data_IF_769418545309
#
_entry.id   IF_769418545309
#
_cell.length_a   1.000
_cell.length_b   1.000
_cell.length_c   1.000
_cell.angle_alpha   90.00
_cell.angle_beta   90.00
_cell.angle_gamma   90.00
#
_symmetry.space_group_name_H-M   'P 1'
#
loop_
_entity.id
_entity.type
_entity.pdbx_description
1 polymer ?
#
# COMPACT_ATOMS: atom_id res chain seq x y z
N UNK A 1 -3.73 55.65 50.11
CA UNK A 1 -4.52 54.45 48.89
C UNK A 1 -4.12 53.80 48.04
N UNK A 2 -4.51 52.88 47.91
CA UNK A 2 -4.12 51.19 47.29
C UNK A 2 -3.31 51.53 45.74
N UNK A 3 -2.68 50.52 45.75
CA UNK A 3 -1.43 50.68 44.27
C UNK A 3 -2.94 49.19 43.82
N UNK A 4 -3.34 49.45 43.04
CA UNK A 4 -4.00 48.40 42.26
C UNK A 4 -3.07 47.95 41.53
N UNK A 5 -2.79 46.32 42.00
CA UNK A 5 -1.80 45.52 41.40
C UNK A 5 -2.67 45.01 39.65
N UNK A 6 -1.98 44.65 38.82
CA UNK A 6 -2.82 44.41 37.53
C UNK A 6 -2.90 42.94 37.82
N UNK A 7 -4.44 43.34 37.11
CA UNK A 7 -5.36 42.16 37.41
C UNK A 7 -5.06 41.00 36.66
N UNK A 8 -4.16 40.99 35.79
CA UNK A 8 -3.68 40.33 34.59
C UNK A 8 -2.61 39.38 34.82
N UNK A 9 -2.14 38.24 36.01
CA UNK A 9 -1.24 37.12 35.81
C UNK A 9 -0.44 36.55 34.41
N UNK A 10 0.45 37.25 34.06
CA UNK A 10 1.11 36.56 32.36
C UNK A 10 1.09 35.10 32.14
N UNK A 11 0.97 34.56 33.52
CA UNK A 11 0.70 33.32 33.14
C UNK A 11 -0.76 32.63 32.82
N UNK A 12 -1.42 33.26 32.50
CA UNK A 12 -2.88 32.84 32.35
C UNK A 12 -3.26 32.85 31.13
N UNK A 13 -2.21 33.26 30.14
CA UNK A 13 -2.36 33.67 28.56
C UNK A 13 -1.56 32.31 28.42
N UNK A 14 -1.01 31.29 29.09
CA UNK A 14 -0.46 30.25 28.67
C UNK A 14 -1.14 28.95 28.34
N UNK A 15 -2.30 28.80 28.54
CA UNK A 15 -2.90 27.54 27.85
C UNK A 15 -4.10 27.96 27.34
N UNK A 16 -4.31 28.84 26.47
CA UNK A 16 -5.60 29.01 25.54
C UNK A 16 -4.78 28.73 24.33
N UNK A 17 -5.95 28.10 23.30
CA UNK A 17 -5.61 28.21 21.43
C UNK A 17 -5.40 29.65 21.47
N UNK A 18 -4.18 29.61 20.92
CA UNK A 18 -4.27 31.05 20.12
C UNK A 18 -5.15 32.07 19.87
N UNK A 19 -5.56 33.73 21.17
CA UNK A 19 -6.55 34.17 20.49
C UNK A 19 -6.78 34.74 19.17
N UNK A 20 -5.72 34.80 17.99
CA UNK A 20 -5.19 35.23 16.72
C UNK A 20 -5.73 33.52 16.19
N UNK A 21 -6.69 33.91 14.74
CA UNK A 21 -6.97 32.45 14.30
C UNK A 21 -5.79 32.04 13.58
N UNK A 22 -5.53 31.02 13.18
CA UNK A 22 -4.46 29.87 13.15
C UNK A 22 -4.66 30.23 11.04
N UNK A 23 -3.72 31.41 10.88
CA UNK A 23 -3.64 31.43 9.38
C UNK A 23 -3.00 30.22 9.00
N UNK A 24 -3.51 29.53 7.97
CA UNK A 24 -3.02 28.60 7.34
C UNK A 24 -2.64 29.23 6.19
N UNK A 25 -1.42 29.79 5.39
CA UNK A 25 -0.85 30.55 4.01
C UNK A 25 -0.72 29.00 3.27
N UNK A 26 -1.21 28.85 2.33
CA UNK A 26 -0.94 28.04 1.62
C UNK A 26 0.62 27.90 0.94
N UNK A 27 1.41 27.22 1.17
CA UNK A 27 2.75 27.15 0.80
C UNK A 27 2.85 26.82 -0.81
N UNK A 28 2.86 26.92 -2.05
CA UNK A 28 3.25 26.54 -3.78
C UNK A 28 4.68 25.50 -3.43
N UNK A 29 4.54 24.77 -3.11
CA UNK A 29 5.61 23.48 -3.17
C UNK A 29 5.81 23.47 -4.87
N UNK A 30 4.75 23.29 -5.74
CA UNK A 30 4.64 23.12 -7.30
C UNK A 30 3.69 24.36 -7.66
N UNK A 31 4.27 24.73 -8.88
CA UNK A 31 3.08 25.87 -9.87
C UNK A 31 1.77 25.21 -10.00
N UNK A 32 0.83 26.30 -9.38
CA UNK A 32 -0.71 25.69 -9.61
C UNK A 32 -0.72 25.94 -11.05
N UNK A 33 -0.37 24.97 -12.13
CA UNK A 33 -0.40 25.01 -13.88
C UNK A 33 -0.38 23.79 -13.84
N UNK A 34 -1.40 22.88 -15.00
CA UNK A 34 -1.76 22.10 -15.42
C UNK A 34 -0.21 21.75 -16.07
N UNK A 35 0.29 19.83 -16.09
CA UNK A 35 0.99 19.51 -16.64
C UNK A 35 0.57 19.15 -18.23
N UNK A 36 1.58 18.80 -18.88
CA UNK A 36 0.79 18.76 -20.53
C UNK A 36 0.76 16.32 -20.54
N UNK A 37 1.55 16.13 -19.25
CA UNK A 37 1.67 14.59 -19.10
C UNK A 37 0.71 14.58 -18.16
N UNK A 38 -0.33 13.32 -18.34
CA UNK A 38 -0.72 12.41 -17.03
C UNK A 38 0.52 12.06 -16.53
N UNK A 39 -0.07 11.46 -14.78
CA UNK A 39 0.45 10.24 -14.06
C UNK A 39 -0.50 9.08 -14.07
N UNK A 40 0.29 8.19 -14.93
CA UNK A 40 -0.66 7.05 -15.48
C UNK A 40 -0.66 5.96 -14.11
N UNK A 41 -2.14 5.49 -14.18
CA UNK A 41 -2.31 4.56 -13.18
C UNK A 41 -0.96 3.12 -13.16
N UNK A 42 -0.07 3.25 -12.33
CA UNK A 42 1.02 2.17 -12.10
C UNK A 42 -0.08 1.11 -12.01
N UNK A 43 0.02 0.18 -12.57
CA UNK A 43 -0.88 -1.23 -12.27
C UNK A 43 -0.21 -1.50 -10.96
N UNK A 44 -0.63 -2.52 -10.32
CA UNK A 44 -0.41 -2.75 -8.81
C UNK A 44 0.07 -4.19 -9.81
N UNK A 45 1.35 -4.69 -9.22
CA UNK A 45 1.54 -5.87 -9.15
C UNK A 45 0.71 -6.73 -8.60
N UNK A 46 0.04 -7.74 -9.07
CA UNK A 46 -0.82 -8.81 -8.57
C UNK A 46 -0.15 -9.09 -7.43
N UNK A 47 -0.30 -8.87 -6.21
CA UNK A 47 -0.12 -9.21 -4.99
C UNK A 47 -0.92 -10.23 -4.38
N UNK A 48 0.45 -11.37 -4.33
CA UNK A 48 -0.22 -12.68 -3.68
C UNK A 48 -0.59 -13.89 -4.10
N UNK A 49 -0.22 -14.05 -5.17
CA UNK A 49 -1.18 -15.39 -6.07
C UNK A 49 -0.91 -16.46 -5.79
N UNK A 50 0.22 -16.73 -4.44
CA UNK A 50 0.30 -17.82 -4.31
C UNK A 50 0.43 -18.31 -2.35
N UNK A 51 0.66 -16.96 -1.94
CA UNK A 51 1.14 -17.06 -0.58
C UNK A 51 0.32 -18.01 0.51
N UNK A 52 -0.73 -18.64 0.02
CA UNK A 52 -1.45 -19.43 1.08
C UNK A 52 -1.33 -20.85 0.90
N UNK A 53 -0.99 -21.13 -0.48
CA UNK A 53 -0.22 -22.38 -1.16
C UNK A 53 1.42 -22.72 -0.34
N UNK A 54 2.34 -21.46 -0.42
CA UNK A 54 3.35 -21.23 0.45
C UNK A 54 3.39 -21.47 2.18
N UNK A 55 2.38 -21.16 2.63
CA UNK A 55 1.79 -20.90 3.92
C UNK A 55 1.52 -22.76 4.35
N UNK A 56 0.58 -22.89 3.86
CA UNK A 56 0.22 -24.62 3.85
C UNK A 56 1.66 -25.68 3.88
N UNK A 57 2.84 -25.31 2.65
CA UNK A 57 3.78 -26.07 2.57
C UNK A 57 4.70 -25.66 3.71
N UNK A 58 5.27 -24.72 4.51
CA UNK A 58 5.77 -24.17 5.42
C UNK A 58 5.38 -25.13 6.65
N UNK A 59 3.84 -24.84 6.56
CA UNK A 59 3.37 -26.23 7.94
C UNK A 59 3.48 -27.44 7.77
N UNK A 60 3.74 -27.89 6.42
CA UNK A 60 4.05 -29.14 6.02
C UNK A 60 5.84 -29.99 6.34
N UNK A 61 6.22 -28.79 6.12
CA UNK A 61 7.39 -28.83 6.02
C UNK A 61 8.54 -28.66 7.87
N UNK A 62 7.52 -27.65 8.39
CA UNK A 62 8.01 -27.81 9.52
C UNK A 62 7.57 -29.03 10.48
N UNK A 63 6.18 -29.90 10.20
CA UNK A 63 6.20 -30.86 10.54
C UNK A 63 6.94 -32.38 10.34
N UNK A 64 7.98 -32.32 9.72
CA UNK A 64 8.49 -33.42 9.03
C UNK A 64 10.03 -32.77 8.79
N UNK A 65 10.53 -32.03 9.69
CA UNK A 65 12.06 -31.40 9.65
C UNK A 65 12.58 -31.26 8.49
N UNK A 66 11.92 -30.40 7.68
CA UNK A 66 12.07 -30.20 6.27
C UNK A 66 12.07 -31.29 5.14
N UNK A 67 11.81 -32.87 5.30
CA UNK A 67 11.84 -33.59 4.74
C UNK A 67 10.28 -33.61 3.37
N UNK A 68 10.68 -33.18 2.31
CA UNK A 68 10.03 -33.07 1.14
C UNK A 68 9.62 -34.44 0.65
N UNK A 69 9.66 -35.68 0.97
CA UNK A 69 8.97 -36.63 0.90
C UNK A 69 7.88 -36.91 1.30
N UNK A 70 6.88 -36.26 2.21
CA UNK A 70 5.62 -36.29 2.96
C UNK A 70 4.89 -34.75 2.45
N UNK A 71 5.65 -33.94 1.86
CA UNK A 71 5.14 -32.87 1.68
C UNK A 71 4.66 -32.30 -0.04
N UNK A 72 5.27 -33.87 -0.50
CA UNK A 72 5.09 -33.50 -2.31
C UNK A 72 3.76 -32.96 -3.31
N UNK A 73 2.55 -33.36 -2.04
CA UNK A 73 1.12 -33.13 -2.69
C UNK A 73 1.24 -31.30 -2.31
N UNK A 74 1.49 -30.79 -1.43
CA UNK A 74 1.65 -29.23 -0.95
C UNK A 74 2.69 -28.68 -2.30
N UNK A 75 3.57 -29.37 -2.48
CA UNK A 75 4.93 -28.85 -3.48
C UNK A 75 3.95 -28.47 -4.95
N UNK A 76 3.77 -29.63 -5.14
CA UNK A 76 2.83 -29.75 -6.38
C UNK A 76 1.88 -28.66 -6.80
N UNK A 77 0.90 -28.19 -5.69
CA UNK A 77 -0.15 -27.32 -5.84
C UNK A 77 0.32 -25.81 -5.48
N UNK A 78 1.76 -26.02 -4.84
CA UNK A 78 2.44 -24.59 -4.77
C UNK A 78 2.99 -24.77 -6.48
N UNK A 79 3.78 -25.32 -6.87
CA UNK A 79 4.36 -25.39 -8.09
C UNK A 79 3.40 -24.42 -9.44
N UNK A 80 2.22 -25.38 -8.85
CA UNK A 80 1.20 -25.57 -10.18
C UNK A 80 0.77 -23.82 -10.23
N UNK A 81 0.12 -22.94 -8.85
CA UNK A 81 0.03 -21.48 -8.60
C UNK A 81 1.16 -21.11 -9.26
N UNK A 82 2.06 -21.04 -9.42
CA UNK A 82 3.43 -20.15 -9.37
C UNK A 82 3.59 -20.08 -11.16
N UNK A 83 3.32 -21.47 -11.53
CA UNK A 83 3.31 -21.74 -13.06
C UNK A 83 1.79 -20.89 -13.85
N UNK A 84 1.00 -20.30 -13.28
CA UNK A 84 -0.61 -20.23 -13.78
C UNK A 84 -0.34 -18.67 -13.49
N UNK A 85 0.43 -17.87 -12.12
CA UNK A 85 0.82 -16.50 -11.89
C UNK A 85 1.67 -16.11 -12.72
N UNK A 86 2.91 -16.92 -13.55
CA UNK A 86 3.50 -16.92 -14.54
C UNK A 86 2.79 -16.51 -16.20
N UNK A 87 1.82 -17.59 -16.37
CA UNK A 87 1.60 -17.14 -17.28
C UNK A 87 0.66 -15.97 -17.10
N UNK A 88 -0.16 -15.43 -16.66
CA UNK A 88 -1.09 -14.20 -16.45
C UNK A 88 0.37 -13.35 -16.72
N UNK A 89 1.33 -13.28 -15.53
CA UNK A 89 2.19 -12.20 -15.67
C UNK A 89 2.70 -12.15 -17.02
N UNK A 90 2.60 -13.40 -17.77
CA UNK A 90 3.10 -12.89 -19.41
C UNK A 90 2.31 -12.21 -20.52
N UNK A 91 1.06 -13.18 -19.97
CA UNK A 91 -0.02 -12.25 -20.61
C UNK A 91 -0.24 -10.71 -20.58
N UNK A 92 0.25 -10.36 -19.34
CA UNK A 92 0.13 -9.08 -18.55
C UNK A 92 0.87 -8.46 -19.14
N UNK A 93 2.22 -8.84 -19.40
CA UNK A 93 3.43 -8.60 -20.09
C UNK A 93 3.04 -7.73 -21.62
N UNK A 94 2.69 -8.80 -22.72
CA UNK A 94 2.84 -8.70 -23.53
C UNK A 94 1.18 -7.87 -24.23
N UNK A 95 0.08 -7.81 -23.09
CA UNK A 95 -1.07 -7.20 -23.14
C UNK A 95 -0.33 -5.30 -23.22
N UNK A 96 0.60 -5.13 -22.28
CA UNK A 96 0.96 -3.92 -21.60
C UNK A 96 1.74 -3.62 -23.14
N UNK A 97 2.62 -4.83 -23.40
CA UNK A 97 3.57 -4.07 -24.62
C UNK A 97 2.44 -3.63 -26.50
N UNK A 98 1.45 -4.46 -26.08
CA UNK A 98 0.04 -4.23 -26.83
C UNK A 98 -0.54 -2.95 -26.96
N UNK A 99 -0.45 -2.31 -25.44
CA UNK A 99 -0.99 -1.06 -25.20
C UNK A 99 -2.78 -1.25 -25.33
N UNK A 100 -3.09 -2.49 -25.15
CA UNK A 100 -4.38 -2.68 -24.59
C UNK A 100 -4.96 -2.74 -23.38
N UNK A 101 -4.38 -2.05 -22.51
CA UNK A 101 -4.49 -2.22 -21.28
C UNK A 101 -5.12 -1.03 -20.74
N UNK A 102 -6.37 -1.45 -20.80
CA UNK A 102 -7.58 -0.63 -20.58
C UNK A 102 -8.12 -0.84 -19.56
N UNK A 103 -7.91 -0.89 -18.09
CA UNK A 103 -9.35 -1.29 -17.44
C UNK A 103 -9.97 -2.18 -17.42
N UNK A 104 -9.79 -2.94 -16.14
CA UNK A 104 -10.97 -4.18 -15.99
C UNK A 104 -10.73 -5.87 -16.18
N UNK A 105 -9.42 -6.57 -15.80
CA UNK A 105 -9.59 -7.99 -15.34
C UNK A 105 -9.23 -7.87 -13.89
N UNK A 106 -10.68 -7.14 -13.18
CA UNK A 106 -11.15 -7.55 -11.79
C UNK A 106 -11.28 -8.98 -11.35
N UNK A 107 -10.12 -9.70 -10.54
CA UNK A 107 -9.92 -10.55 -10.06
C UNK A 107 -11.35 -12.07 -10.33
N UNK A 108 -11.34 -13.12 -10.94
CA UNK A 108 -11.43 -14.35 -10.56
C UNK A 108 -10.63 -14.70 -9.15
N UNK A 109 -10.89 -14.23 -8.03
CA UNK A 109 -10.45 -14.91 -6.73
C UNK A 109 -11.31 -16.30 -7.09
N UNK A 110 -10.68 -17.80 -7.27
CA UNK A 110 -10.84 -19.01 -6.74
C UNK A 110 -11.05 -19.05 -5.55
#
# INVERSE_FOLDING_TARGET
>A
MFFSSPLLKDTALARGRSVYPKVTVFSEVLPLASKNVYNSKKGRPAASSCTQELQALFGCLKKWEFDDKPCTKLHTAYMDCVHESERVAREYKEAATKGTLGESVQGKSL
#
